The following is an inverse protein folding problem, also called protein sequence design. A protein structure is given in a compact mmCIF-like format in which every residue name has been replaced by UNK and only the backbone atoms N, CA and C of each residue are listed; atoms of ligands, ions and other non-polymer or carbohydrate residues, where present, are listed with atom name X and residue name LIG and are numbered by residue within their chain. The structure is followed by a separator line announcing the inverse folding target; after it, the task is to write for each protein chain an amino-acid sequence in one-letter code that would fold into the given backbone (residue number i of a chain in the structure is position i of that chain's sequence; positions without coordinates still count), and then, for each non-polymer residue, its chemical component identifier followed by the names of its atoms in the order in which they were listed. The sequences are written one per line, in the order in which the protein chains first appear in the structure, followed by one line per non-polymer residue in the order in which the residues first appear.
data_IF_553367165466
#
_entry.id   IF_553367165466
#
_cell.length_a   1.000
_cell.length_b   1.000
_cell.length_c   1.000
_cell.angle_alpha   90.00
_cell.angle_beta   90.00
_cell.angle_gamma   90.00
#
_symmetry.space_group_name_H-M   'P 1'
#
loop_
_entity.id
_entity.type
_entity.pdbx_description
1 polymer ?
#
# COMPACT_ATOMS: atom_id res chain seq x y z
N UNK A 1 1.88 20.82 -14.06
CA UNK A 1 2.64 19.55 -14.07
C UNK A 1 2.29 19.08 -13.23
N UNK A 2 1.60 18.40 -12.30
CA UNK A 2 1.92 17.07 -11.19
C UNK A 2 2.44 16.17 -11.77
N UNK A 3 3.68 16.35 -10.38
CA UNK A 3 4.95 14.95 -10.39
C UNK A 3 4.32 13.96 -10.20
N UNK A 4 4.31 12.19 -11.00
CA UNK A 4 4.53 11.12 -10.89
C UNK A 4 3.14 10.34 -11.10
N UNK A 5 2.97 10.62 -12.48
CA UNK A 5 2.05 9.95 -12.98
C UNK A 5 2.25 8.75 -13.84
N UNK A 6 3.09 7.83 -12.98
CA UNK A 6 3.36 6.17 -13.79
C UNK A 6 3.42 5.20 -12.28
N UNK A 7 3.03 4.17 -13.19
CA UNK A 7 3.07 3.18 -12.35
C UNK A 7 4.31 2.84 -11.66
N UNK A 8 4.25 2.62 -9.97
CA UNK A 8 5.52 2.17 -9.28
C UNK A 8 5.37 1.46 -8.62
N UNK A 9 6.69 0.79 -8.62
CA UNK A 9 6.55 -0.39 -7.50
C UNK A 9 6.82 0.54 -5.68
N UNK A 10 6.01 -0.01 -5.48
CA UNK A 10 5.85 0.08 -3.76
C UNK A 10 6.18 -1.18 -2.26
N UNK A 11 7.23 -1.02 -1.53
CA UNK A 11 7.11 -1.56 -0.53
C UNK A 11 5.96 -1.92 0.31
N UNK A 12 5.65 -3.24 1.05
CA UNK A 12 4.33 -2.99 1.81
C UNK A 12 4.82 -1.83 3.39
N UNK A 13 5.66 -1.68 3.55
CA UNK A 13 6.15 -0.96 4.62
C UNK A 13 5.51 0.20 4.33
N UNK A 14 5.82 1.04 3.26
CA UNK A 14 5.54 2.29 2.79
C UNK A 14 3.90 2.42 2.62
N UNK A 15 3.36 1.39 2.46
CA UNK A 15 2.22 0.74 2.37
C UNK A 15 1.48 0.95 3.12
N UNK A 16 2.07 0.45 4.05
CA UNK A 16 1.51 0.20 5.88
C UNK A 16 1.42 1.74 6.03
N UNK A 17 1.98 2.25 6.60
CA UNK A 17 2.51 3.66 6.24
C UNK A 17 1.22 4.58 5.78
N UNK A 18 1.57 4.27 4.40
CA UNK A 18 0.14 5.44 3.92
C UNK A 18 -1.64 4.95 4.53
N UNK A 19 -0.95 3.44 4.65
CA UNK A 19 -3.00 3.22 5.42
C UNK A 19 -2.76 4.03 6.96
N UNK A 20 -2.01 3.70 7.79
CA UNK A 20 -1.92 4.33 9.19
C UNK A 20 -1.65 6.02 9.08
N UNK A 21 -1.29 6.48 7.79
CA UNK A 21 -1.51 8.49 7.83
C UNK A 21 -2.86 8.72 7.40
N UNK A 22 -3.65 7.85 7.10
CA UNK A 22 -5.22 8.21 6.16
C UNK A 22 -5.95 7.18 7.48
N UNK A 23 -5.78 6.53 8.39
CA UNK A 23 -6.61 5.81 9.25
C UNK A 23 -7.61 4.82 8.66
N UNK A 24 -6.79 4.21 7.89
CA UNK A 24 -7.74 2.77 7.38
C UNK A 24 -7.44 1.49 7.30
N UNK A 25 -7.84 0.55 7.36
CA UNK A 25 -7.06 -0.97 7.13
C UNK A 25 -7.66 -1.21 8.87
N UNK A 26 -8.01 -2.67 9.37
CA UNK A 26 -7.67 -2.92 9.95
C UNK A 26 -6.53 -3.33 10.79
N UNK A 27 -6.05 -3.33 12.03
CA UNK A 27 -4.97 -3.70 12.86
C UNK A 27 -4.26 -4.82 12.35
N UNK A 28 -4.75 -5.97 12.15
CA UNK A 28 -4.30 -7.30 12.05
C UNK A 28 -3.50 -7.37 10.49
N UNK A 29 -4.47 -6.26 9.99
CA UNK A 29 -3.89 -6.49 8.48
C UNK A 29 -2.32 -5.38 8.31
N UNK A 30 -2.24 -4.20 9.21
CA UNK A 30 -1.41 -3.78 8.91
C UNK A 30 -0.26 -3.97 9.70
N UNK A 31 -0.53 -5.38 10.92
CA UNK A 31 0.72 -6.13 11.35
C UNK A 31 1.06 -7.10 10.52
N UNK A 32 0.20 -7.56 9.52
CA UNK A 32 0.63 -8.58 8.73
C UNK A 32 1.67 -7.81 7.39
N UNK A 33 1.58 -6.68 7.09
CA UNK A 33 2.64 -6.32 6.60
C UNK A 33 3.84 -5.42 6.69
N UNK A 34 3.82 -5.58 7.83
CA UNK A 34 5.15 -5.28 9.11
C UNK A 34 6.31 -6.74 8.81
N UNK A 35 5.71 -7.49 8.61
CA UNK A 35 7.03 -8.75 8.45
C UNK A 35 7.04 -9.03 6.54
N UNK A 36 6.15 -8.23 6.07
CA UNK A 36 6.06 -8.52 4.41
C UNK A 36 7.03 -7.70 3.59
N UNK A 37 8.39 -8.33 3.08
CA UNK A 37 9.61 -7.73 2.28
C UNK A 37 9.21 -7.47 1.32
N UNK A 38 8.66 -8.35 0.62
CA UNK A 38 7.76 -7.90 -1.28
C UNK A 38 7.38 -6.42 -1.37
N UNK A 39 7.37 -5.90 -2.24
CA UNK A 39 6.78 -4.80 -3.14
C UNK A 39 5.73 -5.27 -4.07
N UNK A 40 4.78 -4.33 -4.12
CA UNK A 40 3.62 -4.18 -5.12
C UNK A 40 3.55 -3.01 -6.10
N UNK A 41 2.55 -3.05 -7.41
CA UNK A 41 2.25 -1.93 -8.22
C UNK A 41 1.01 -1.14 -7.81
N UNK A 42 1.45 0.36 -8.01
CA UNK A 42 0.46 0.79 -7.60
C UNK A 42 0.40 1.86 -8.98
N UNK A 43 -0.89 2.23 -9.45
CA UNK A 43 -0.81 3.55 -10.61
C UNK A 43 -0.26 4.96 -10.54
N UNK A 44 0.50 5.21 -9.39
CA UNK A 44 0.59 6.61 -9.23
C UNK A 44 1.03 6.10 -7.64
N UNK A 45 1.87 7.86 -6.94
CA UNK A 45 2.24 7.38 -5.77
C UNK A 45 1.23 7.47 -4.82
N UNK A 46 1.65 6.74 -3.51
CA UNK A 46 0.64 6.02 -2.53
C UNK A 46 -0.23 7.23 -1.82
N UNK A 47 0.19 8.87 -2.47
CA UNK A 47 -0.76 9.42 -1.44
C UNK A 47 -2.16 9.97 -2.72
N UNK A 48 -1.37 9.63 -3.69
CA UNK A 48 -2.48 10.01 -5.22
C UNK A 48 -3.43 9.05 -5.30
N UNK A 49 -3.49 7.60 -4.50
CA UNK A 49 -3.99 6.05 -5.03
C UNK A 49 -5.35 6.06 -4.19
N UNK A 50 -6.29 5.72 -4.76
CA UNK A 50 -7.62 5.68 -3.94
C UNK A 50 -7.21 4.71 -2.91
N UNK A 51 -8.12 5.04 -1.47
CA UNK A 51 -8.14 4.31 -0.62
C UNK A 51 -8.61 2.78 -0.86
N UNK A 52 -9.98 2.64 -1.55
CA UNK A 52 -9.92 0.96 -2.04
C UNK A 52 -8.65 0.32 -2.67
N UNK A 53 -8.05 0.69 -3.51
CA UNK A 53 -6.69 0.57 -4.24
C UNK A 53 -5.93 0.06 -3.03
N UNK A 54 -5.60 0.93 -2.26
CA UNK A 54 -4.24 0.78 -1.26
C UNK A 54 -4.82 -0.29 -0.36
N UNK A 55 -6.06 -0.63 0.02
CA UNK A 55 -6.58 -1.48 0.98
C UNK A 55 -6.48 -2.69 -0.28
N UNK A 56 -6.89 -2.82 -1.39
CA UNK A 56 -6.80 -4.08 -2.32
C UNK A 56 -4.94 -4.94 -2.42
N UNK A 57 -4.27 -3.48 -2.71
CA UNK A 57 -2.94 -3.81 -2.82
C UNK A 57 -2.45 -4.56 -1.51
N UNK A 58 -2.67 -3.96 -0.27
CA UNK A 58 -2.27 -4.23 0.53
C UNK A 58 -2.83 -5.56 1.43
N UNK A 59 -4.03 -5.83 1.23
CA UNK A 59 -4.62 -7.23 1.01
C UNK A 59 -3.49 -8.52 0.51
N UNK A 60 -3.74 -8.04 -0.51
CA UNK A 60 -2.70 -8.96 -1.65
C UNK A 60 -1.13 -9.10 -1.45
N UNK A 61 -0.98 -8.29 -0.72
CA UNK A 61 0.62 -8.31 -0.21
C UNK A 61 0.76 -8.99 1.26
N UNK A 62 -0.83 -8.56 1.79
CA UNK A 62 -0.42 -10.12 2.87
C UNK A 62 -1.21 -11.02 3.08
N UNK A 63 -1.55 -11.52 1.53
CA UNK A 63 -1.87 -12.79 1.36
C UNK A 63 -0.46 -13.65 1.32
N UNK A 64 0.02 -14.05 2.16
CA UNK A 64 1.01 -15.16 1.46
C UNK A 64 0.64 -16.08 0.43
N UNK A 65 1.62 -16.50 -0.03
CA UNK A 65 1.00 -17.95 -1.07
C UNK A 65 1.32 -18.93 -0.14
#
# INVERSE_FOLDING_TARGET
MTAGEGPMVVEASRLAAELRRRRVGRPALLTALDGVTRSTWLPAEPRAVPTPLLVLAAVSLARTP
#
